data_IF_462724195365
#
_entry.id   IF_462724195365
#
_cell.length_a   1.000
_cell.length_b   1.000
_cell.length_c   1.000
_cell.angle_alpha   90.00
_cell.angle_beta   90.00
_cell.angle_gamma   90.00
#
_symmetry.space_group_name_H-M   'P 1'
#
loop_
_entity.id
_entity.type
_entity.pdbx_description
1 polymer ?
#
# COMPACT_ATOMS: atom_id res chain seq x y z
N UNK A 1 0.19 75.44 40.04
CA UNK A 1 1.12 74.21 40.47
C UNK A 1 0.61 72.81 39.94
N UNK A 2 1.49 72.73 39.11
CA UNK A 2 1.10 70.77 38.54
C UNK A 2 0.37 69.96 38.59
N UNK A 3 0.46 68.81 37.99
CA UNK A 3 0.63 68.57 36.99
C UNK A 3 -0.23 67.80 35.68
N UNK A 4 0.46 67.65 34.13
CA UNK A 4 -0.53 67.01 33.68
C UNK A 4 -0.84 65.66 34.05
N UNK A 5 -1.82 64.88 33.39
CA UNK A 5 -2.36 63.64 32.89
C UNK A 5 -2.95 63.23 31.80
N UNK A 6 -2.19 62.48 30.84
CA UNK A 6 -2.58 61.88 29.66
C UNK A 6 -3.13 61.07 29.73
N UNK A 7 -4.32 60.60 29.32
CA UNK A 7 -4.88 58.77 29.29
C UNK A 7 -4.78 58.55 28.21
N UNK A 8 -3.78 57.36 28.27
CA UNK A 8 -3.54 56.52 26.68
C UNK A 8 -4.41 55.65 27.06
N UNK A 9 -5.48 54.93 26.00
CA UNK A 9 -6.03 53.84 25.88
C UNK A 9 -5.14 52.49 25.95
N UNK A 10 -4.87 51.73 26.89
CA UNK A 10 -4.63 50.70 26.94
C UNK A 10 -5.55 49.58 25.97
N UNK A 11 -5.20 49.10 25.10
CA UNK A 11 -5.78 48.48 24.07
C UNK A 11 -5.40 46.92 24.50
N UNK A 12 -6.26 46.46 25.06
CA UNK A 12 -5.63 44.83 25.66
C UNK A 12 -5.89 44.22 24.37
N UNK A 13 -4.90 43.35 23.83
CA UNK A 13 -4.98 42.60 23.04
C UNK A 13 -5.41 41.10 23.53
N UNK A 14 -6.69 41.00 23.06
CA UNK A 14 -6.90 39.18 22.93
C UNK A 14 -5.93 38.31 22.01
N UNK A 15 -4.93 37.94 22.70
CA UNK A 15 -4.55 36.64 22.05
C UNK A 15 -5.29 36.19 22.18
N UNK A 16 -6.21 35.26 20.44
CA UNK A 16 -6.21 34.29 20.56
C UNK A 16 -5.03 33.04 20.11
N UNK A 17 -4.92 32.28 21.33
CA UNK A 17 -4.29 31.46 21.33
C UNK A 17 -5.05 30.18 20.42
N UNK A 18 -4.72 29.83 19.22
CA UNK A 18 -5.27 28.72 18.26
C UNK A 18 -4.52 27.62 18.79
N UNK A 19 -5.13 26.96 20.00
CA UNK A 19 -4.75 25.76 20.34
C UNK A 19 -4.73 25.06 19.09
N UNK A 20 -3.21 23.97 19.01
CA UNK A 20 -3.14 22.99 18.14
C UNK A 20 -4.18 22.05 18.20
N UNK A 21 -4.99 21.57 18.05
CA UNK A 21 -5.88 20.91 17.50
C UNK A 21 -5.21 19.68 17.19
N UNK A 22 -5.22 18.20 18.26
CA UNK A 22 -5.03 17.24 17.19
C UNK A 22 -5.09 17.21 15.60
N UNK A 23 -4.75 16.78 14.55
CA UNK A 23 -4.95 17.05 13.38
C UNK A 23 -5.64 15.64 13.45
N UNK A 24 -6.98 15.51 12.89
CA UNK A 24 -7.68 14.42 13.19
C UNK A 24 -7.08 13.41 11.43
N UNK A 25 -6.29 12.42 11.56
CA UNK A 25 -5.95 11.85 10.26
C UNK A 25 -6.72 12.13 9.32
N UNK A 26 -6.37 12.58 8.05
CA UNK A 26 -6.95 12.87 6.84
C UNK A 26 -7.74 11.55 6.29
N UNK A 27 -8.88 11.41 6.07
CA UNK A 27 -8.69 10.55 5.14
C UNK A 27 -8.13 9.56 4.29
N UNK A 28 -7.71 8.56 3.83
CA UNK A 28 -6.81 8.03 2.82
C UNK A 28 -6.90 8.29 1.57
N UNK A 29 -8.25 9.06 1.35
CA UNK A 29 -7.97 9.54 -0.35
C UNK A 29 -7.45 11.07 -0.39
N UNK A 30 -6.80 11.97 1.18
CA UNK A 30 -6.30 12.95 0.83
C UNK A 30 -4.53 13.01 0.86
N UNK A 31 -4.27 11.90 1.77
CA UNK A 31 -2.90 11.40 1.79
C UNK A 31 -2.39 11.77 0.93
N UNK A 32 -0.96 12.14 0.65
CA UNK A 32 -0.10 11.83 -0.81
C UNK A 32 0.76 10.29 -0.39
N UNK A 33 1.14 10.07 -1.52
CA UNK A 33 1.64 8.63 -1.49
C UNK A 33 3.04 8.71 -0.04
N UNK A 34 3.89 9.50 -0.13
CA UNK A 34 4.81 9.75 0.60
C UNK A 34 3.96 9.54 2.05
N UNK A 35 2.85 10.06 2.81
CA UNK A 35 2.71 10.16 4.09
C UNK A 35 1.59 8.70 3.82
N UNK A 36 1.22 8.03 2.90
CA UNK A 36 0.75 6.94 3.01
C UNK A 36 1.63 5.56 3.57
N UNK A 37 2.80 5.61 2.70
CA UNK A 37 4.26 5.03 2.38
C UNK A 37 4.58 4.83 4.02
N UNK A 38 4.50 6.22 4.84
CA UNK A 38 4.89 6.47 5.99
C UNK A 38 4.05 5.81 7.06
N UNK A 39 2.83 5.99 6.35
CA UNK A 39 1.81 5.34 7.70
C UNK A 39 1.16 4.08 7.52
N UNK A 40 1.40 3.42 6.33
CA UNK A 40 0.86 2.36 5.96
C UNK A 40 0.89 0.98 6.81
N UNK A 41 1.41 0.80 7.58
CA UNK A 41 1.58 -0.75 8.84
C UNK A 41 0.35 -0.45 9.62
N UNK A 42 0.04 1.20 9.93
CA UNK A 42 -1.47 1.88 10.84
C UNK A 42 -2.75 1.29 9.88
N UNK A 43 -2.46 1.06 8.65
CA UNK A 43 -3.62 1.08 7.85
C UNK A 43 -4.58 -0.45 7.50
N UNK A 44 -5.83 -0.24 6.78
CA UNK A 44 -6.19 -1.50 6.50
C UNK A 44 -5.60 -2.30 5.70
N UNK A 45 -5.37 -3.85 5.05
CA UNK A 45 -4.40 -3.98 3.93
C UNK A 45 -4.99 -3.22 2.32
N UNK A 46 -6.64 -3.12 2.15
CA UNK A 46 -6.99 -2.27 1.14
C UNK A 46 -5.92 -1.05 1.21
N UNK A 47 -6.17 -0.48 1.96
CA UNK A 47 -4.49 0.56 1.93
C UNK A 47 -3.29 0.49 0.85
N UNK A 48 -3.07 -0.56 0.80
CA UNK A 48 -1.92 -0.62 -0.25
C UNK A 48 -2.12 -0.78 -1.30
N UNK A 49 -3.45 -1.54 -1.99
CA UNK A 49 -3.59 -1.43 -3.42
C UNK A 49 -3.78 0.20 -3.63
N UNK A 50 -4.26 0.80 -2.65
CA UNK A 50 -5.05 2.23 -3.10
C UNK A 50 -3.36 3.06 -3.40
N UNK A 51 -2.45 2.85 -2.34
CA UNK A 51 -1.32 3.27 -2.17
C UNK A 51 -0.42 2.80 -4.09
N UNK A 52 -0.30 1.47 -4.09
CA UNK A 52 0.14 0.90 -5.34
C UNK A 52 -0.19 1.98 -6.65
N UNK A 53 -1.80 2.11 -6.56
CA UNK A 53 -2.60 2.48 -7.75
C UNK A 53 -2.06 3.83 -7.69
N UNK A 54 -1.90 4.97 -6.52
CA UNK A 54 -1.51 6.15 -6.92
C UNK A 54 0.42 6.32 -7.28
N UNK A 55 0.67 5.03 -6.70
CA UNK A 55 2.28 5.50 -7.32
C UNK A 55 2.65 4.55 -8.41
N UNK A 56 1.75 3.86 -8.87
CA UNK A 56 1.36 3.36 -10.67
C UNK A 56 1.11 4.44 -11.53
N UNK A 57 -0.20 5.44 -10.92
CA UNK A 57 -0.66 6.43 -11.91
C UNK A 57 0.58 7.76 -11.44
N UNK A 58 1.84 7.54 -11.06
CA UNK A 58 2.25 8.83 -10.88
C UNK A 58 4.10 8.02 -11.52
N UNK A 59 4.12 7.37 -12.23
CA UNK A 59 5.09 6.92 -12.99
C UNK A 59 6.23 5.82 -12.05
N UNK A 60 5.85 5.62 -10.95
CA UNK A 60 7.00 4.95 -9.81
C UNK A 60 6.60 3.67 -9.98
N UNK A 61 6.41 2.89 -11.05
CA UNK A 61 5.51 1.16 -11.26
C UNK A 61 6.70 0.60 -10.57
N UNK A 62 7.78 0.45 -10.01
CA UNK A 62 8.34 -0.54 -9.16
C UNK A 62 7.89 -0.62 -8.00
N UNK A 63 8.05 0.67 -7.42
CA UNK A 63 7.26 1.10 -5.85
C UNK A 63 6.20 0.44 -6.11
N UNK A 64 4.54 0.98 -6.95
CA UNK A 64 3.42 0.35 -6.99
C UNK A 64 3.41 -0.83 -7.09
N UNK A 65 4.25 -2.10 -8.09
CA UNK A 65 4.58 -3.84 -7.64
C UNK A 65 4.93 -3.84 -6.46
N UNK A 66 5.73 -2.94 -5.95
CA UNK A 66 6.49 -3.82 -4.47
C UNK A 66 5.08 -3.59 -3.01
N UNK A 67 4.79 -2.31 -3.36
CA UNK A 67 3.20 -2.17 -2.43
C UNK A 67 2.19 -2.75 -2.79
N UNK A 68 1.73 -3.44 -4.03
CA UNK A 68 0.60 -4.09 -4.28
C UNK A 68 1.09 -5.43 -3.54
N UNK A 69 2.39 -6.40 -4.65
CA UNK A 69 2.54 -7.84 -3.19
C UNK A 69 2.31 -7.58 -1.99
N UNK A 70 2.78 -6.03 -1.33
CA UNK A 70 2.67 -6.54 -0.01
C UNK A 70 1.52 -5.93 0.73
N UNK A 71 0.94 -5.47 -0.21
CA UNK A 71 -0.96 -5.51 0.17
C UNK A 71 -1.45 -6.95 -0.22
N UNK A 72 -0.99 -7.32 -1.17
CA UNK A 72 -1.65 -8.99 -1.10
C UNK A 72 -1.31 -9.58 -0.16
N UNK A 73 0.60 -9.95 0.25
CA UNK A 73 0.05 -10.70 1.45
C UNK A 73 -0.48 -10.38 2.73
N UNK A 74 -0.65 -8.84 3.14
CA UNK A 74 -1.42 -8.79 4.27
C UNK A 74 -3.10 -8.83 3.86
N UNK A 75 -3.26 -8.82 2.75
CA UNK A 75 -4.92 -8.44 2.81
C UNK A 75 -5.14 -10.25 2.86
N UNK A 76 -4.68 -11.29 1.95
CA UNK A 76 -5.08 -12.70 2.08
C UNK A 76 -4.65 -12.76 3.58
N UNK A 77 -3.59 -12.66 4.76
CA UNK A 77 -3.22 -12.82 5.63
C UNK A 77 -4.74 -12.79 6.25
N UNK A 78 -5.13 -11.51 6.24
CA UNK A 78 -6.58 -11.25 7.16
C UNK A 78 -7.14 -11.92 6.71
N UNK A 79 -7.70 -12.18 5.52
CA UNK A 79 -8.80 -13.00 4.93
C UNK A 79 -8.39 -14.46 5.83
N UNK A 80 -7.44 -15.00 5.61
CA UNK A 80 -7.51 -16.30 6.28
C UNK A 80 -7.32 -16.35 7.80
N UNK A 81 -6.61 -15.06 8.66
CA UNK A 81 -6.97 -15.59 9.75
C UNK A 81 -8.56 -15.38 10.58
N UNK A 82 -9.38 -14.62 9.19
CA UNK A 82 -10.77 -14.60 9.62
C UNK A 82 -11.71 -14.71 8.74
N UNK A 83 -11.83 -16.46 8.72
CA UNK A 83 -12.25 -17.40 7.76
C UNK A 83 -13.73 -16.81 7.99
N UNK A 84 -14.26 -16.38 8.87
CA UNK A 84 -15.83 -16.05 9.11
C UNK A 84 -16.27 -14.39 8.59
N UNK A 85 -15.73 -13.97 7.97
CA UNK A 85 -16.20 -12.55 7.04
C UNK A 85 -17.01 -12.70 6.45
N UNK A 86 -18.07 -12.08 6.01
CA UNK A 86 -19.20 -12.02 5.28
C UNK A 86 -18.71 -11.85 3.88
N UNK A 87 -18.98 -12.51 3.05
CA UNK A 87 -18.45 -12.50 1.36
C UNK A 87 -18.57 -11.43 0.75
N UNK A 88 -19.68 -11.04 0.73
CA UNK A 88 -19.79 -9.44 0.72
C UNK A 88 -19.07 -8.45 0.86
N UNK A 89 -18.12 -8.54 2.03
CA UNK A 89 -17.49 -7.80 2.41
C UNK A 89 -16.24 -7.83 2.00
N UNK A 90 -15.41 -7.80 3.19
CA UNK A 90 -13.73 -7.91 2.64
C UNK A 90 -13.11 -8.55 1.48
N UNK A 91 -13.48 -10.07 1.47
CA UNK A 91 -13.42 -11.31 0.36
C UNK A 91 -13.89 -10.31 -0.86
N UNK A 92 -15.28 -9.67 -0.97
CA UNK A 92 -15.69 -8.94 -2.10
C UNK A 92 -14.54 -7.62 -2.46
N UNK A 93 -14.31 -7.08 -1.43
CA UNK A 93 -13.59 -5.62 -1.88
C UNK A 93 -11.71 -6.29 -2.52
N UNK A 94 -11.65 -7.45 -1.52
CA UNK A 94 -10.09 -7.78 -1.91
C UNK A 94 -10.25 -8.04 -3.70
N UNK A 95 -11.37 -9.10 -3.97
CA UNK A 95 -11.20 -9.30 -5.41
C UNK A 95 -11.50 -8.71 -6.41
N UNK A 96 -12.56 -7.27 -5.80
CA UNK A 96 -12.25 -6.02 -6.78
C UNK A 96 -10.65 -5.35 -6.75
N UNK A 97 -10.28 -4.56 -5.73
CA UNK A 97 -9.27 -4.41 -5.75
C UNK A 97 -8.08 -4.96 -6.67
N UNK A 98 -8.10 -6.01 -6.86
CA UNK A 98 -7.01 -7.37 -7.50
C UNK A 98 -7.08 -7.26 -8.83
N UNK A 99 -8.77 -6.77 -9.40
CA UNK A 99 -9.06 -6.87 -10.37
C UNK A 99 -8.79 -5.74 -10.96
N UNK A 100 -9.03 -4.53 -10.27
CA UNK A 100 -9.30 -3.03 -10.89
C UNK A 100 -7.74 -2.32 -10.87
N UNK A 101 -7.55 -2.64 -9.73
CA UNK A 101 -5.91 -1.98 -9.08
C UNK A 101 -4.73 -2.98 -9.74
N UNK A 102 -4.59 -4.38 -9.73
CA UNK A 102 -3.45 -5.12 -9.58
C UNK A 102 -3.65 -5.73 -11.11
N UNK A 103 -4.73 -5.69 -12.12
CA UNK A 103 -4.45 -6.14 -13.40
C UNK A 103 -3.29 -5.38 -14.12
N UNK A 104 -3.67 -3.78 -14.21
CA UNK A 104 -2.54 -2.64 -15.16
C UNK A 104 -1.00 -3.17 -14.21
N UNK A 105 -1.55 -3.36 -12.74
CA UNK A 105 0.04 -3.49 -12.32
C UNK A 105 0.98 -4.42 -12.64
N UNK A 106 0.05 -5.58 -12.49
CA UNK A 106 1.02 -6.76 -12.66
C UNK A 106 1.10 -7.04 -14.60
N UNK A 107 0.21 -6.74 -15.24
CA UNK A 107 0.29 -6.55 -16.90
C UNK A 107 2.20 -5.81 -17.05
N UNK A 108 2.27 -4.68 -16.07
CA UNK A 108 3.46 -4.00 -16.17
C UNK A 108 4.73 -4.76 -15.71
N UNK A 109 4.55 -5.85 -14.40
CA UNK A 109 5.27 -6.15 -13.11
C UNK A 109 5.77 -7.91 -14.44
N UNK A 110 5.09 -8.33 -14.93
CA UNK A 110 5.05 -9.38 -15.80
C UNK A 110 5.91 -9.44 -17.15
N UNK A 111 6.26 -7.93 -17.23
CA UNK A 111 6.62 -7.42 -18.68
C UNK A 111 8.81 -8.05 -18.23
N UNK A 112 8.49 -7.70 -17.11
CA UNK A 112 10.24 -8.09 -16.51
C UNK A 112 10.11 -9.29 -15.36
N UNK A 113 10.62 -10.23 -15.84
CA UNK A 113 10.17 -11.35 -14.69
C UNK A 113 11.61 -11.53 -13.61
N UNK A 114 12.78 -11.36 -13.98
CA UNK A 114 13.81 -11.22 -12.58
C UNK A 114 13.30 -10.06 -11.83
N UNK A 115 12.98 -8.99 -12.54
CA UNK A 115 12.71 -7.74 -11.61
C UNK A 115 11.14 -7.86 -11.09
N UNK A 116 10.22 -8.36 -11.50
CA UNK A 116 8.88 -8.67 -10.67
C UNK A 116 9.79 -9.76 -9.71
N UNK A 117 10.36 -10.98 -9.69
CA UNK A 117 11.13 -11.83 -8.47
C UNK A 117 11.68 -11.33 -7.53
N UNK A 118 12.43 -10.35 -8.00
CA UNK A 118 13.38 -9.89 -6.86
C UNK A 118 12.32 -8.41 -6.28
N UNK A 119 11.51 -8.72 -6.71
CA UNK A 119 10.40 -7.36 -6.22
C UNK A 119 9.42 -8.12 -4.96
N UNK A 120 9.02 -9.24 -5.55
CA UNK A 120 8.19 -10.31 -5.02
C UNK A 120 9.39 -10.86 -3.28
N UNK A 121 10.72 -10.73 -3.41
CA UNK A 121 11.60 -10.85 -2.30
C UNK A 121 11.39 -9.88 -1.58
N UNK A 122 11.74 -8.59 -2.03
CA UNK A 122 11.89 -7.21 -0.97
C UNK A 122 10.23 -7.92 -0.83
N UNK A 123 9.35 -7.60 -0.96
CA UNK A 123 7.81 -7.90 -0.73
C UNK A 123 7.72 -8.95 0.96
N UNK A 124 8.65 -10.01 0.57
CA UNK A 124 7.91 -10.72 1.60
C UNK A 124 8.94 -10.81 2.63
N UNK A 125 10.43 -9.79 2.23
CA UNK A 125 11.62 -9.92 3.72
C UNK A 125 10.77 -8.47 4.41
N UNK A 126 10.24 -7.75 3.32
CA UNK A 126 9.17 -6.25 4.47
C UNK A 126 8.85 -7.03 5.44
N UNK A 127 7.76 -7.58 4.67
CA UNK A 127 6.74 -8.26 5.80
C UNK A 127 6.86 -9.09 6.78
N UNK A 128 8.38 -10.00 6.64
CA UNK A 128 8.34 -10.53 7.87
C UNK A 128 9.50 -9.83 8.88
N UNK A 129 9.91 -8.43 8.30
CA UNK A 129 10.48 -7.75 9.15
C UNK A 129 9.66 -6.61 9.47
N UNK A 130 7.97 -6.33 9.68
CA UNK A 130 6.93 -5.14 9.91
C UNK A 130 5.95 -6.17 10.13
N UNK A 131 5.58 -6.05 12.01
CA UNK A 131 4.65 -6.51 12.44
C UNK A 131 2.79 -6.27 11.61
N UNK A 132 1.85 -6.98 11.99
CA UNK A 132 0.91 -6.97 11.41
C UNK A 132 -0.20 -7.15 12.75
N UNK A 133 -1.27 -5.34 12.82
CA UNK A 133 -1.90 -5.56 13.57
C UNK A 133 -3.22 -5.83 13.00
N UNK A 134 -3.62 -6.22 11.56
CA UNK A 134 -4.69 -7.11 11.08
C UNK A 134 -4.78 -8.71 10.86
N UNK A 135 -3.31 -9.25 10.62
CA UNK A 135 -3.11 -10.53 10.91
C UNK A 135 -1.93 -10.63 12.11
N UNK A 136 -2.57 -11.48 12.89
CA UNK A 136 -1.25 -11.67 13.79
C UNK A 136 -0.58 -13.42 13.03
N UNK A 137 1.00 -12.94 13.68
CA UNK A 137 1.31 -13.77 13.07
C UNK A 137 1.33 -15.74 13.61
N UNK A 138 1.77 -16.36 12.59
CA UNK A 138 0.95 -17.91 13.27
C UNK A 138 1.20 -18.59 11.37
N UNK A 139 0.63 -19.69 11.52
CA UNK A 139 -0.05 -20.96 10.33
C UNK A 139 -0.35 -20.05 9.42
N UNK A 140 -1.74 -19.63 9.20
CA UNK A 140 -2.07 -18.71 8.45
C UNK A 140 -1.79 -17.66 7.40
N UNK A 141 -0.25 -17.04 7.60
CA UNK A 141 0.30 -16.17 7.83
C UNK A 141 1.10 -16.93 6.52
N UNK A 142 2.17 -17.66 7.41
CA UNK A 142 3.39 -17.94 6.93
C UNK A 142 2.60 -18.91 5.46
N UNK A 143 1.64 -19.81 5.64
CA UNK A 143 0.78 -20.48 4.64
C UNK A 143 0.95 -19.23 3.38
N UNK A 144 0.48 -18.03 3.77
CA UNK A 144 0.19 -17.05 2.86
C UNK A 144 1.15 -16.82 1.87
N UNK A 145 2.67 -16.25 3.13
CA UNK A 145 3.87 -15.87 2.83
C UNK A 145 4.64 -17.18 1.80
N UNK A 146 4.41 -18.42 2.05
CA UNK A 146 5.18 -19.91 1.23
C UNK A 146 4.06 -19.36 -0.16
N UNK A 147 3.06 -19.23 0.16
CA UNK A 147 2.08 -19.25 -1.24
C UNK A 147 2.54 -18.30 -2.25
N UNK A 148 2.91 -17.38 -2.32
CA UNK A 148 3.30 -16.21 -2.65
C UNK A 148 5.46 -16.40 -3.24
N UNK A 149 5.81 -17.02 -2.73
CA UNK A 149 7.38 -17.56 -2.80
C UNK A 149 7.55 -18.85 -3.37
N UNK A 150 6.29 -19.29 -3.79
CA UNK A 150 5.87 -20.66 -4.36
C UNK A 150 5.85 -19.81 -5.97
N UNK A 151 4.41 -19.01 -6.19
CA UNK A 151 4.17 -18.17 -7.30
C UNK A 151 5.37 -17.79 -7.55
N UNK A 152 6.09 -16.98 -7.01
CA UNK A 152 7.51 -16.43 -7.40
C UNK A 152 8.34 -17.73 -8.10
N UNK A 153 8.80 -18.70 -7.53
CA UNK A 153 9.26 -19.81 -8.25
C UNK A 153 8.56 -20.12 -9.61
N UNK A 154 7.50 -20.40 -9.45
CA UNK A 154 6.95 -21.15 -10.28
C UNK A 154 6.84 -20.57 -11.75
N UNK A 155 7.11 -18.48 -11.37
CA UNK A 155 6.84 -17.33 -12.75
C UNK A 155 8.78 -17.74 -13.11
N UNK A 156 9.53 -17.80 -12.41
CA UNK A 156 10.98 -17.95 -12.54
C UNK A 156 10.95 -19.58 -13.73
N UNK A 157 9.74 -20.42 -13.09
CA UNK A 157 10.43 -21.60 -13.91
C UNK A 157 9.55 -21.53 -15.37
N UNK A 158 8.46 -20.61 -15.34
CA UNK A 158 7.88 -20.77 -16.82
C UNK A 158 7.89 -19.72 -17.26
N UNK A 159 9.36 -18.81 -16.89
CA UNK A 159 9.56 -17.71 -17.64
C UNK A 159 9.12 -17.18 -19.36
N UNK A 160 9.96 -18.39 -19.96
CA UNK A 160 9.71 -17.92 -20.95
C UNK A 160 8.56 -18.55 -21.95
N UNK A 161 7.62 -18.94 -21.09
CA UNK A 161 5.95 -19.36 -21.56
C UNK A 161 5.53 -18.12 -21.19
N UNK A 162 5.54 -17.95 -20.17
CA UNK A 162 5.20 -16.31 -19.78
C UNK A 162 5.48 -15.40 -21.14
N UNK A 163 6.59 -15.32 -21.03
CA UNK A 163 7.18 -14.37 -22.20
C UNK A 163 6.54 -14.49 -23.74
N UNK A 164 6.59 -15.63 -24.35
CA UNK A 164 5.71 -16.01 -25.22
C UNK A 164 4.27 -16.08 -25.24
N UNK A 165 3.55 -16.38 -24.23
CA UNK A 165 1.81 -15.81 -24.03
C UNK A 165 2.09 -14.22 -24.12
N UNK A 166 2.72 -13.78 -23.28
CA UNK A 166 2.59 -12.17 -23.33
C UNK A 166 2.79 -11.30 -25.09
N UNK A 167 3.52 -12.38 -25.77
CA UNK A 167 4.05 -11.41 -27.32
C UNK A 167 2.76 -11.95 -27.67
N UNK A 168 1.97 -13.28 -27.73
CA UNK A 168 1.06 -13.77 -28.55
C UNK A 168 -0.52 -12.43 -28.52
N UNK A 169 -0.70 -11.69 -27.16
CA UNK A 169 -1.29 -11.17 -27.13
C UNK A 169 -1.04 -9.65 -27.28
N UNK A 170 0.03 -9.38 -27.87
CA UNK A 170 0.47 -8.11 -28.13
C UNK A 170 1.52 -7.27 -26.56
N UNK A 171 1.68 -7.74 -25.38
CA UNK A 171 1.85 -7.33 -24.58
C UNK A 171 3.64 -7.15 -24.65
N UNK A 172 4.12 -6.24 -24.37
CA UNK A 172 5.64 -5.84 -24.11
C UNK A 172 6.23 -6.77 -23.18
N UNK A 173 7.48 -6.98 -23.17
CA UNK A 173 9.02 -7.80 -22.62
C UNK A 173 9.53 -6.83 -22.88
N UNK A 174 9.81 -6.54 -21.81
CA UNK A 174 11.11 -5.81 -21.33
C UNK A 174 12.32 -6.17 -20.65
N UNK A 175 12.09 -7.56 -20.35
CA UNK A 175 13.80 -8.48 -20.17
C UNK A 175 13.23 -9.65 -21.16
N UNK A 176 14.62 -9.97 -21.32
CA UNK A 176 15.17 -11.16 -21.86
C UNK A 176 14.49 -12.87 -20.75
#
# INVERSE_FOLDING_TARGET
>A
MSPRSVLRPVLVAFGLVIGAGAAAAQPPAQRSTAEMTATIERDHPAAYYVLARRLFAEGRRDEAVFWFYTGQIRFRARLATHPNLPRDGEPALFGSLSEVDGRPINEYAFGDIPRLAGIIDRALAWDAAHPDRYAPQGKARDDVRAGLARMKAQILATADEIRATRARNGLENRSR
#
